data_IF_268873311356
#
_entry.id   IF_268873311356
#
_cell.length_a   1.000
_cell.length_b   1.000
_cell.length_c   1.000
_cell.angle_alpha   90.00
_cell.angle_beta   90.00
_cell.angle_gamma   90.00
#
_symmetry.space_group_name_H-M   'P 1'
#
loop_
_entity.id
_entity.type
_entity.pdbx_description
1 polymer ?
#
# COMPACT_ATOMS: atom_id res chain seq x y z
N UNK A 1 13.10 7.04 -8.42
CA UNK A 1 12.05 6.74 -8.12
C UNK A 1 12.09 7.49 -6.16
N UNK A 2 10.65 7.71 -5.91
CA UNK A 2 10.37 8.44 -5.20
C UNK A 2 9.11 7.75 -4.24
N UNK A 3 9.41 7.97 -3.22
CA UNK A 3 8.42 7.47 -2.30
C UNK A 3 7.72 8.51 -1.24
N UNK A 4 6.48 8.67 -2.00
CA UNK A 4 5.62 9.50 -1.28
C UNK A 4 4.16 9.56 -1.14
N UNK A 5 3.24 10.62 -0.95
CA UNK A 5 1.86 10.64 -0.88
C UNK A 5 1.10 10.10 -1.79
N UNK A 6 -0.14 10.02 -1.51
CA UNK A 6 -0.70 9.78 -3.27
C UNK A 6 -1.44 10.82 -3.70
N UNK A 7 -1.55 11.94 -2.86
CA UNK A 7 -2.06 13.20 -3.63
C UNK A 7 -0.64 13.59 -4.15
N UNK A 8 0.82 13.74 -3.53
CA UNK A 8 1.89 13.79 -4.22
C UNK A 8 2.23 13.20 -5.53
N UNK A 9 1.64 12.04 -5.44
CA UNK A 9 2.14 10.78 -7.02
C UNK A 9 1.28 11.60 -8.19
N UNK A 10 -0.20 11.86 -7.79
CA UNK A 10 -1.16 12.35 -8.84
C UNK A 10 -0.29 13.67 -9.12
N UNK A 11 -0.26 14.43 -8.32
CA UNK A 11 0.53 15.98 -8.92
C UNK A 11 1.64 15.77 -9.84
N UNK A 12 2.86 14.66 -9.28
CA UNK A 12 4.41 14.61 -9.50
C UNK A 12 3.61 13.84 -11.07
N UNK A 13 2.87 13.09 -11.64
CA UNK A 13 2.68 12.86 -12.57
C UNK A 13 1.35 13.90 -13.42
N UNK A 14 0.89 15.11 -12.81
CA UNK A 14 0.30 15.75 -14.06
C UNK A 14 1.00 16.60 -14.23
N UNK A 15 1.76 16.91 -13.64
CA UNK A 15 2.84 18.44 -13.55
C UNK A 15 4.01 17.76 -14.44
N UNK A 16 4.32 16.30 -14.83
CA UNK A 16 5.42 15.62 -15.84
C UNK A 16 6.70 15.73 -14.54
N UNK A 17 6.68 15.54 -13.21
CA UNK A 17 7.70 15.58 -12.32
C UNK A 17 8.43 14.15 -12.43
N UNK A 18 7.15 13.20 -12.83
CA UNK A 18 7.15 11.79 -13.12
C UNK A 18 6.30 11.10 -13.89
N UNK A 19 7.07 10.43 -14.65
CA UNK A 19 6.59 9.64 -16.44
C UNK A 19 4.80 8.52 -15.40
N UNK A 20 5.59 7.38 -14.08
CA UNK A 20 4.47 6.99 -13.91
C UNK A 20 4.42 7.33 -12.10
N UNK A 21 3.45 6.66 -12.18
CA UNK A 21 2.94 7.34 -10.70
C UNK A 21 2.16 5.51 -10.22
N UNK A 22 2.28 4.99 -8.99
CA UNK A 22 1.71 4.03 -8.34
C UNK A 22 0.79 3.90 -6.89
N UNK A 23 -0.25 3.50 -6.65
CA UNK A 23 -1.42 4.11 -6.14
C UNK A 23 -1.91 2.58 -5.85
N UNK A 24 -2.85 2.92 -4.97
CA UNK A 24 -3.91 1.96 -4.63
C UNK A 24 -5.50 2.59 -4.52
N UNK A 25 -6.33 1.97 -4.33
CA UNK A 25 -8.26 2.36 -4.60
C UNK A 25 -8.27 1.16 -3.05
N UNK A 26 -9.28 1.37 -2.76
CA UNK A 26 -10.19 0.63 -1.69
C UNK A 26 -11.64 1.20 -2.20
N UNK A 27 -12.29 0.15 -1.38
CA UNK A 27 -14.07 0.29 -1.62
C UNK A 27 -14.57 1.86 -1.36
N UNK A 28 -13.69 2.26 -0.32
CA UNK A 28 -13.95 3.93 0.07
C UNK A 28 -13.33 4.95 -0.42
N UNK A 29 -12.33 4.51 -0.94
CA UNK A 29 -11.51 6.05 -1.66
C UNK A 29 -11.37 5.83 -3.17
N UNK A 30 -11.94 4.64 -3.99
CA UNK A 30 -11.92 4.67 -5.38
C UNK A 30 -12.72 5.15 -6.52
N UNK A 31 -13.98 5.97 -5.96
CA UNK A 31 -14.50 7.08 -6.56
C UNK A 31 -13.86 8.03 -6.55
N UNK A 32 -13.18 8.21 -5.54
CA UNK A 32 -12.79 10.20 -5.46
C UNK A 32 -11.32 9.81 -6.21
N UNK A 33 -10.38 8.73 -6.09
CA UNK A 33 -9.28 8.96 -6.48
C UNK A 33 -9.35 8.90 -8.03
N UNK A 34 -9.95 8.26 -8.59
CA UNK A 34 -10.20 7.90 -9.95
C UNK A 34 -10.52 9.22 -10.76
N UNK A 35 -11.86 10.23 -9.69
CA UNK A 35 -12.13 11.31 -10.12
C UNK A 35 -11.27 12.56 -10.20
N UNK A 36 -10.42 12.55 -9.19
CA UNK A 36 -8.89 12.97 -9.28
C UNK A 36 -8.26 13.12 -10.72
N UNK A 37 -7.84 11.53 -10.52
CA UNK A 37 -7.13 11.85 -11.21
C UNK A 37 -7.29 11.80 -12.98
N UNK A 38 -8.78 11.50 -13.11
CA UNK A 38 -8.83 12.11 -14.59
C UNK A 38 -9.20 13.62 -14.51
N UNK A 39 -9.34 14.33 -13.30
CA UNK A 39 -9.68 15.61 -13.18
C UNK A 39 -8.12 16.17 -13.70
N UNK A 40 -7.44 15.73 -13.13
CA UNK A 40 -5.48 16.07 -13.37
C UNK A 40 -5.13 15.14 -14.65
N UNK A 41 -6.02 14.93 -15.84
CA UNK A 41 -5.46 14.59 -16.76
C UNK A 41 -5.15 12.94 -17.26
N UNK A 42 -5.19 12.28 -16.22
CA UNK A 42 -4.03 11.53 -16.03
C UNK A 42 -5.11 10.08 -16.52
N UNK A 43 -4.45 8.66 -16.67
CA UNK A 43 -5.59 7.61 -16.74
C UNK A 43 -4.97 6.79 -15.48
N UNK A 44 -5.83 5.78 -15.32
CA UNK A 44 -5.31 4.46 -14.02
C UNK A 44 -5.42 3.07 -14.68
N UNK A 45 -4.57 2.87 -14.62
CA UNK A 45 -4.30 1.14 -15.26
C UNK A 45 -4.34 0.34 -14.06
N UNK A 46 -5.20 -0.65 -13.85
CA UNK A 46 -4.91 -1.87 -12.82
C UNK A 46 -3.80 -2.49 -12.93
N UNK A 47 -3.36 -3.07 -12.25
CA UNK A 47 -1.93 -3.46 -12.13
C UNK A 47 -2.63 -5.15 -11.79
N UNK A 48 -3.17 -5.18 -10.43
CA UNK A 48 -3.99 -6.24 -9.61
C UNK A 48 -4.56 -5.93 -8.77
N UNK A 49 -5.68 -6.88 -7.94
CA UNK A 49 -6.13 -6.59 -6.55
C UNK A 49 -6.17 -7.73 -5.79
N UNK A 50 -5.85 -6.96 -4.58
CA UNK A 50 -5.39 -8.29 -3.24
C UNK A 50 -5.94 -8.14 -2.35
N UNK A 51 -6.39 -9.00 -1.37
CA UNK A 51 -7.22 -9.10 0.05
C UNK A 51 -6.14 -8.23 1.02
N UNK A 52 -6.74 -7.70 1.90
CA UNK A 52 -5.65 -7.04 3.41
C UNK A 52 -5.27 -8.21 3.71
N UNK A 53 -3.93 -7.72 4.32
CA UNK A 53 -3.44 -8.80 4.87
C UNK A 53 -2.34 -8.07 6.33
N UNK A 54 -2.28 -8.32 7.50
CA UNK A 54 -1.55 -7.88 8.28
C UNK A 54 -0.12 -8.24 8.29
N UNK A 55 0.92 -6.99 8.43
CA UNK A 55 2.31 -7.57 8.44
C UNK A 55 2.54 -7.63 9.64
N UNK A 56 3.16 -8.43 10.25
CA UNK A 56 3.65 -9.14 12.02
C UNK A 56 5.21 -9.51 11.83
N UNK A 57 5.58 -9.34 12.94
CA UNK A 57 7.12 -10.24 13.34
C UNK A 57 6.53 -11.63 13.12
N UNK A 58 7.64 -12.30 12.82
CA UNK A 58 7.67 -13.37 12.52
C UNK A 58 7.51 -14.24 14.03
N UNK A 59 7.89 -13.87 15.20
CA UNK A 59 8.39 -14.51 16.41
C UNK A 59 6.73 -13.39 17.23
N UNK A 60 5.65 -13.01 16.29
CA UNK A 60 4.83 -12.08 16.98
C UNK A 60 3.91 -13.23 17.34
N UNK A 61 2.92 -13.08 18.79
CA UNK A 61 1.95 -14.04 19.58
C UNK A 61 1.22 -14.65 18.38
N UNK A 62 0.92 -13.67 18.14
CA UNK A 62 0.12 -14.06 16.39
C UNK A 62 0.29 -14.89 15.35
N UNK A 63 1.45 -15.25 15.32
CA UNK A 63 2.27 -15.87 14.00
C UNK A 63 1.95 -17.06 13.64
N UNK A 64 1.29 -17.79 14.58
CA UNK A 64 0.65 -19.17 14.62
C UNK A 64 -0.35 -19.37 14.09
N UNK A 65 -1.39 -17.92 13.64
CA UNK A 65 -3.12 -18.26 12.92
C UNK A 65 -2.95 -18.32 11.94
N UNK A 66 -3.13 -18.77 10.95
CA UNK A 66 -3.68 -19.04 9.58
C UNK A 66 -4.44 -17.40 8.57
N UNK A 67 -4.98 -17.07 9.65
CA UNK A 67 -6.16 -15.96 9.76
C UNK A 67 -6.14 -15.44 10.80
N UNK A 68 -6.21 -13.92 10.36
CA UNK A 68 -6.46 -12.80 11.61
C UNK A 68 -7.80 -11.98 11.19
N UNK A 69 -8.64 -11.80 12.23
CA UNK A 69 -9.68 -10.35 12.62
C UNK A 69 -9.05 -9.66 13.59
N UNK A 70 -10.15 -8.27 13.42
CA UNK A 70 -9.91 -7.16 14.00
C UNK A 70 -9.46 -7.06 15.34
N UNK A 71 -10.28 -8.29 15.65
CA UNK A 71 -10.69 -8.33 17.33
C UNK A 71 -9.10 -8.92 17.87
N UNK A 72 -8.62 -10.18 17.08
CA UNK A 72 -7.13 -10.74 17.25
C UNK A 72 -6.19 -8.92 17.58
N UNK A 73 -6.31 -8.22 17.43
CA UNK A 73 -5.11 -6.91 17.04
C UNK A 73 -5.74 -6.01 18.21
N UNK A 74 -6.48 -5.68 18.74
CA UNK A 74 -6.63 -4.25 19.60
C UNK A 74 -5.73 -4.63 20.32
N UNK A 75 -5.06 -5.34 21.59
CA UNK A 75 -4.02 -5.60 22.21
C UNK A 75 -2.84 -4.86 21.51
N UNK A 76 -2.59 -5.31 20.23
CA UNK A 76 -1.45 -4.26 19.26
C UNK A 76 -1.48 -3.41 18.97
N UNK A 77 -0.13 -2.50 18.88
CA UNK A 77 0.33 -1.33 18.12
C UNK A 77 -0.21 -1.07 16.92
N UNK A 78 -1.03 -0.51 16.41
CA UNK A 78 -1.50 -0.49 14.91
C UNK A 78 -0.39 0.62 14.53
N UNK A 79 0.56 0.62 13.33
CA UNK A 79 1.22 1.19 12.48
C UNK A 79 1.18 1.61 11.49
N UNK A 80 1.49 3.15 11.62
CA UNK A 80 0.35 3.69 10.16
C UNK A 80 1.39 4.81 9.79
N UNK A 81 1.49 4.96 8.11
CA UNK A 81 2.02 6.24 7.87
C UNK A 81 1.70 7.50 8.41
N UNK A 82 2.63 8.82 8.52
CA UNK A 82 1.69 9.78 8.25
C UNK A 82 1.52 10.71 7.13
N UNK A 83 -0.12 11.12 7.80
CA UNK A 83 -0.61 11.36 5.63
C UNK A 83 -0.29 13.15 5.57
N UNK A 84 0.72 13.86 6.10
CA UNK A 84 0.80 15.24 6.26
C UNK A 84 -0.03 16.26 6.62
N UNK A 85 -0.11 17.66 5.74
CA UNK A 85 -1.28 18.47 5.55
C UNK A 85 -2.71 18.30 4.59
N UNK A 86 -2.91 17.04 3.92
CA UNK A 86 -3.46 16.69 3.35
C UNK A 86 -3.91 15.08 4.23
N UNK A 87 -4.12 15.40 4.93
CA UNK A 87 -4.91 14.44 6.42
C UNK A 87 -5.79 14.23 5.77
N UNK A 88 -6.64 13.62 4.90
CA UNK A 88 -7.77 13.18 4.67
C UNK A 88 -8.10 11.79 4.52
N UNK A 89 -9.54 11.42 4.67
CA UNK A 89 -9.68 10.04 5.07
C UNK A 89 -9.37 9.53 3.50
N UNK A 90 -9.32 10.00 2.26
CA UNK A 90 -9.33 9.71 1.08
C UNK A 90 -7.92 8.95 0.84
N UNK A 91 -7.09 9.29 1.22
CA UNK A 91 -5.67 9.85 0.61
C UNK A 91 -4.58 8.91 1.61
N UNK A 92 -5.52 8.12 2.36
CA UNK A 92 -5.01 7.27 3.27
C UNK A 92 -4.33 5.67 2.88
N UNK A 93 -2.99 5.86 3.22
CA UNK A 93 -1.86 4.79 2.08
C UNK A 93 -2.07 3.41 2.77
N UNK A 94 -3.14 2.82 4.02
CA UNK A 94 -3.11 2.08 4.43
C UNK A 94 -4.58 1.94 4.60
N UNK A 95 -5.19 0.72 3.90
CA UNK A 95 -6.43 0.08 4.12
C UNK A 95 -7.08 0.04 6.01
N UNK A 96 -8.23 0.27 5.81
CA UNK A 96 -8.55 0.44 7.40
C UNK A 96 -7.98 1.28 8.62
N UNK A 97 -6.89 2.46 7.94
CA UNK A 97 -6.00 3.17 8.86
C UNK A 97 -7.20 3.99 9.52
N UNK A 98 -8.30 4.58 9.45
CA UNK A 98 -9.38 5.42 9.92
C UNK A 98 -9.86 4.35 11.09
N UNK A 99 -10.14 3.55 11.23
CA UNK A 99 -10.53 2.87 12.15
C UNK A 99 -9.85 3.32 13.58
N UNK A 100 -10.47 3.38 14.60
CA UNK A 100 -10.34 3.96 15.88
C UNK A 100 -9.28 2.71 16.62
N UNK A 101 -8.68 3.11 17.50
CA UNK A 101 -7.48 2.01 17.63
C UNK A 101 -6.81 2.52 19.42
N UNK A 102 -7.01 2.01 19.91
CA UNK A 102 -6.22 2.61 21.69
C UNK A 102 -4.87 2.71 21.50
N UNK A 103 -4.43 2.00 20.83
CA UNK A 103 -2.97 2.03 20.29
C UNK A 103 -2.02 2.24 18.86
N UNK A 104 -2.32 3.59 18.55
CA UNK A 104 -1.66 4.18 17.01
C UNK A 104 -0.37 4.89 17.47
N UNK A 105 0.86 4.61 16.34
CA UNK A 105 1.70 4.91 16.18
C UNK A 105 1.80 5.68 14.46
N UNK A 106 1.98 6.59 14.12
CA UNK A 106 2.48 6.76 13.31
C UNK A 106 4.02 7.75 12.81
N UNK A 107 4.34 7.09 11.40
CA UNK A 107 5.62 6.93 11.01
C UNK A 107 5.71 7.72 9.97
N UNK A 108 6.81 7.88 9.19
CA UNK A 108 7.10 8.57 8.30
C UNK A 108 7.95 8.01 7.43
N UNK A 109 8.65 6.92 7.23
CA UNK A 109 9.39 5.57 6.61
C UNK A 109 9.15 4.41 6.78
N UNK A 110 9.20 3.39 5.74
CA UNK A 110 9.24 1.75 6.02
C UNK A 110 10.08 1.24 7.04
N UNK A 111 11.26 1.70 6.97
CA UNK A 111 12.86 1.33 7.91
C UNK A 111 12.13 1.53 9.50
N UNK A 112 11.31 2.71 9.71
CA UNK A 112 11.00 2.61 10.85
C UNK A 112 9.85 1.77 11.39
N UNK A 113 9.00 2.04 10.21
CA UNK A 113 8.08 1.26 10.69
C UNK A 113 8.08 -0.33 10.98
N UNK A 114 8.91 -1.11 10.06
CA UNK A 114 9.28 -2.51 10.15
C UNK A 114 9.69 -2.64 11.51
N UNK A 115 11.14 -1.45 11.61
CA UNK A 115 11.73 -2.13 13.39
C UNK A 115 10.95 -1.83 14.64
N UNK A 116 9.88 -1.40 14.34
CA UNK A 116 8.87 -0.69 15.53
C UNK A 116 7.89 -2.03 15.45
N UNK A 117 7.41 -2.50 14.58
CA UNK A 117 6.50 -3.74 14.37
C UNK A 117 7.13 -4.90 15.29
N UNK A 118 8.75 -5.04 14.71
CA UNK A 118 9.12 -6.23 15.23
C UNK A 118 9.59 -6.01 17.01
N UNK A 119 9.98 -4.50 17.25
CA UNK A 119 10.28 -4.01 18.52
C UNK A 119 9.14 -4.08 19.10
N UNK A 120 8.06 -3.80 19.03
CA UNK A 120 7.08 -3.82 20.00
C UNK A 120 5.46 -4.68 19.47
N UNK A 121 5.77 -5.69 19.05
CA UNK A 121 4.87 -6.35 18.42
C UNK A 121 3.70 -5.92 17.71
N UNK A 122 4.02 -4.93 17.25
CA UNK A 122 2.93 -4.42 16.59
C UNK A 122 2.67 -4.53 15.12
N UNK A 123 1.15 -4.47 14.40
CA UNK A 123 1.45 -4.42 13.43
C UNK A 123 0.49 -3.58 12.12
N UNK A 124 1.11 -3.23 11.15
CA UNK A 124 0.51 -2.81 9.67
C UNK A 124 -0.74 -3.61 9.03
N UNK A 125 -1.62 -2.90 7.80
CA UNK A 125 -2.29 -3.38 7.05
C UNK A 125 -1.93 -3.32 5.77
N UNK A 126 -1.57 -4.39 5.06
CA UNK A 126 -1.33 -3.68 3.15
C UNK A 126 -1.80 -5.03 2.23
N UNK A 127 -1.45 -4.88 0.97
CA UNK A 127 -1.63 -5.81 -0.08
C UNK A 127 -1.11 -7.29 0.33
N UNK A 128 -0.52 -8.09 1.35
CA UNK A 128 0.42 -8.94 1.06
C UNK A 128 1.20 -9.34 0.79
N UNK A 129 1.55 -8.62 -0.42
CA UNK A 129 2.90 -8.75 -1.37
C UNK A 129 3.91 -8.26 0.02
N UNK A 130 4.84 -8.86 0.39
CA UNK A 130 6.38 -9.06 0.33
C UNK A 130 7.46 -9.68 -0.03
N UNK A 131 8.66 -8.90 -0.52
CA UNK A 131 9.82 -9.72 -1.06
C UNK A 131 10.67 -9.94 0.54
N UNK A 132 11.08 -11.28 0.34
CA UNK A 132 11.66 -11.97 1.88
C UNK A 132 13.08 -12.05 1.52
N UNK A 133 13.13 -11.70 -0.22
CA UNK A 133 14.99 -11.51 -0.44
C UNK A 133 15.21 -9.73 0.14
N UNK A 134 14.65 -9.15 -0.47
CA UNK A 134 14.51 -7.19 0.51
C UNK A 134 14.38 -7.21 1.81
N UNK A 135 13.33 -7.78 2.50
CA UNK A 135 12.80 -7.88 3.97
C UNK A 135 13.26 -8.77 4.88
N UNK A 136 13.46 -9.89 4.59
CA UNK A 136 14.32 -10.85 5.22
C UNK A 136 12.96 -12.23 5.46
N UNK A 137 13.40 -12.62 6.73
CA UNK A 137 12.21 -13.40 7.22
C UNK A 137 11.29 -13.21 8.18
N UNK A 138 11.92 -12.39 8.82
CA UNK A 138 11.52 -11.02 10.26
C UNK A 138 10.03 -10.72 10.21
N UNK A 139 9.66 -10.47 8.56
CA UNK A 139 8.13 -9.96 8.74
C UNK A 139 7.65 -10.79 7.82
N UNK A 140 6.36 -11.09 8.11
CA UNK A 140 5.53 -12.12 7.56
C UNK A 140 4.32 -11.56 7.44
N UNK A 141 3.73 -11.93 6.11
CA UNK A 141 1.53 -11.41 5.91
C UNK A 141 0.75 -12.54 6.73
N UNK A 142 -0.34 -11.89 7.06
CA UNK A 142 -1.38 -12.88 7.30
C UNK A 142 -2.49 -12.37 7.07
N UNK A 143 -3.23 -13.20 6.31
CA UNK A 143 -4.41 -13.26 5.68
C UNK A 143 -5.39 -12.33 6.81
N UNK A 144 -5.97 -10.82 6.48
CA UNK A 144 -6.99 -10.57 7.57
C UNK A 144 -8.95 -10.91 7.00
N UNK A 145 -9.45 -11.27 7.75
CA UNK A 145 -10.61 -11.29 7.42
C UNK A 145 -11.79 -10.39 7.69
N UNK A 146 -11.91 -9.38 6.22
CA UNK A 146 -12.78 -8.12 6.25
C UNK A 146 -12.69 -8.06 4.78
N UNK A 147 -13.89 -7.40 4.43
CA UNK A 147 -14.91 -7.39 3.16
C UNK A 147 -14.26 -5.66 2.67
N UNK A 148 -13.04 -5.88 2.82
CA UNK A 148 -12.12 -4.87 1.75
C UNK A 148 -10.85 -5.86 1.04
N UNK A 149 -11.03 -4.73 -0.10
CA UNK A 149 -10.09 -4.86 -1.54
C UNK A 149 -8.68 -3.55 -1.14
N UNK A 150 -7.65 -3.92 -1.98
CA UNK A 150 -6.88 -3.05 -2.36
C UNK A 150 -6.54 -3.38 -3.70
N UNK A 151 -6.94 -2.09 -4.46
CA UNK A 151 -7.09 -2.01 -6.30
C UNK A 151 -5.24 -1.26 -6.29
N UNK A 152 -4.59 -2.14 -6.99
CA UNK A 152 -3.21 -1.77 -6.60
C UNK A 152 -2.83 -0.93 -8.33
N UNK A 153 -2.56 -0.11 -8.84
CA UNK A 153 -2.36 0.42 -9.91
C UNK A 153 -1.00 1.47 -11.04
N UNK A 154 -1.33 1.85 -11.82
CA UNK A 154 0.00 2.71 -12.20
C UNK A 154 -1.24 4.27 -12.81
N UNK A 155 -0.75 4.97 -12.83
CA UNK A 155 -0.96 6.23 -13.53
C UNK A 155 -0.25 7.08 -13.95
N UNK A 156 -0.65 7.51 -15.31
CA UNK A 156 0.21 8.15 -16.42
C UNK A 156 -0.64 9.09 -16.87
N UNK A 157 0.17 10.01 -17.84
CA UNK A 157 -0.55 10.77 -18.47
C UNK A 157 -1.06 10.85 -19.54
N UNK A 158 -2.44 10.83 -19.55
CA UNK A 158 -4.04 10.33 -20.81
C UNK A 158 -3.31 10.98 -22.08
N UNK A 159 -3.07 10.56 -23.30
CA UNK A 159 -2.55 10.73 -24.64
C UNK A 159 -1.00 10.88 -24.64
N UNK A 160 0.02 10.52 -23.86
CA UNK A 160 1.11 10.81 -23.81
C UNK A 160 1.93 9.40 -23.57
N UNK A 161 2.37 8.95 -24.91
CA UNK A 161 3.22 7.74 -24.37
C UNK A 161 4.34 7.30 -23.95
N UNK A 162 4.89 6.74 -23.34
CA UNK A 162 5.45 6.28 -21.77
C UNK A 162 6.92 6.71 -22.64
N UNK A 163 7.68 6.82 -22.06
CA UNK A 163 9.59 6.60 -22.89
C UNK A 163 9.57 5.02 -22.72
N UNK A 164 10.82 4.68 -23.75
CA UNK A 164 11.15 3.12 -23.77
C UNK A 164 11.67 3.28 -22.03
N UNK A 165 12.31 3.68 -21.04
CA UNK A 165 12.33 3.10 -20.40
C UNK A 165 11.12 3.00 -19.36
N UNK A 166 9.82 4.10 -19.40
CA UNK A 166 8.49 3.75 -18.76
C UNK A 166 8.41 2.32 -19.18
N UNK A 167 8.14 2.26 -20.64
CA UNK A 167 7.48 1.06 -20.88
C UNK A 167 8.38 -0.15 -20.43
N UNK A 168 9.36 -0.08 -19.95
CA UNK A 168 10.17 -1.48 -19.70
C UNK A 168 9.76 -1.14 -18.85
N UNK A 169 9.78 -0.43 -17.23
CA UNK A 169 9.41 -0.67 -16.36
C UNK A 169 8.15 -1.22 -15.81
N UNK A 170 7.07 -0.60 -16.75
CA UNK A 170 6.00 -1.36 -16.73
C UNK A 170 5.72 -2.83 -17.12
N UNK A 171 6.32 -3.30 -18.27
CA UNK A 171 6.49 -4.32 -18.81
C UNK A 171 7.21 -5.45 -17.65
N UNK A 172 8.38 -4.83 -16.92
CA UNK A 172 8.90 -5.73 -15.67
C UNK A 172 8.40 -6.03 -14.48
N UNK A 173 7.34 -4.97 -14.58
CA UNK A 173 6.80 -4.79 -13.07
C UNK A 173 5.26 -5.43 -13.40
N UNK A 174 4.73 -5.99 -14.41
CA UNK A 174 3.58 -6.79 -14.79
C UNK A 174 4.37 -7.87 -14.84
N UNK A 175 4.94 -8.19 -15.26
CA UNK A 175 5.99 -9.71 -14.99
C UNK A 175 6.18 -9.96 -13.68
N UNK A 176 6.97 -9.16 -12.97
CA UNK A 176 6.77 -9.37 -11.78
C UNK A 176 5.72 -9.92 -10.95
N UNK A 177 4.63 -9.13 -10.70
CA UNK A 177 3.28 -9.50 -10.34
C UNK A 177 2.76 -11.21 -10.70
N UNK A 178 2.85 -11.15 -11.68
CA UNK A 178 2.20 -12.61 -12.96
C UNK A 178 3.47 -13.52 -12.18
N UNK A 179 4.26 -13.80 -12.27
CA UNK A 179 5.37 -15.10 -11.50
C UNK A 179 4.62 -15.04 -9.69
N UNK A 180 4.45 -13.89 -9.13
CA UNK A 180 4.40 -14.18 -7.36
C UNK A 180 2.74 -14.21 -7.61
N UNK A 181 1.22 -14.53 -8.38
CA UNK A 181 0.49 -15.33 -8.26
C UNK A 181 1.13 -16.77 -8.33
N UNK A 182 1.71 -17.34 -8.99
CA UNK A 182 2.33 -18.93 -8.52
C UNK A 182 2.65 -19.61 -7.70
N UNK A 183 3.13 -18.67 -6.52
CA UNK A 183 3.76 -19.43 -5.46
C UNK A 183 3.20 -18.95 -4.15
#
# INVERSE_FOLDING_TARGET
MRETQTHEIIEDVSRLRSEIGILFTSSKNEEIILKLVKQNGLEFEELFVAKPHVFICANHPLAGREVLDLKDLEEYPYLSFEQGEYNSFYFSEEILSTLDRNKNIKVRDRATLFNLVIGLNGYTVSSGVISRKLNGENIIAKPLQVDEYMRVGIITQKNMPLSRYGQTYVEALKRHINTNDDE
#
